data_IF_212820391631
#
_entry.id   IF_212820391631
#
_cell.length_a   1.000
_cell.length_b   1.000
_cell.length_c   1.000
_cell.angle_alpha   90.00
_cell.angle_beta   90.00
_cell.angle_gamma   90.00
#
_symmetry.space_group_name_H-M   'P 1'
#
loop_
_entity.id
_entity.type
_entity.pdbx_description
1 polymer ?
#
# COMPACT_ATOMS: atom_id res chain seq x y z
N UNK A 1 0.33 28.81 -35.55
CA UNK A 1 -0.20 27.59 -35.31
C UNK A 1 0.74 25.94 -35.22
N UNK A 2 1.87 26.50 -35.27
CA UNK A 2 2.80 25.18 -35.80
C UNK A 2 3.97 24.86 -35.10
N UNK A 3 4.38 25.16 -34.52
CA UNK A 3 5.61 25.79 -33.77
C UNK A 3 5.51 24.84 -32.37
N UNK A 4 4.91 24.53 -31.78
CA UNK A 4 4.79 23.86 -30.47
C UNK A 4 5.09 22.56 -30.30
N UNK A 5 5.06 22.09 -31.51
CA UNK A 5 5.26 20.13 -30.98
C UNK A 5 6.71 19.54 -31.05
N UNK A 6 7.57 20.56 -31.74
CA UNK A 6 9.43 20.31 -31.54
C UNK A 6 10.03 21.22 -30.40
N UNK A 7 9.17 21.99 -29.52
CA UNK A 7 10.31 22.07 -28.36
C UNK A 7 9.99 21.23 -27.60
N UNK A 8 8.83 20.79 -26.99
CA UNK A 8 9.13 19.40 -26.25
C UNK A 8 9.91 18.24 -26.67
N UNK A 9 10.45 17.97 -28.30
CA UNK A 9 11.32 17.08 -28.48
C UNK A 9 12.78 17.88 -27.37
N UNK A 10 13.05 18.31 -27.81
CA UNK A 10 14.65 19.24 -27.54
C UNK A 10 15.10 18.80 -25.64
N UNK A 11 14.18 18.73 -25.16
CA UNK A 11 14.44 19.37 -23.39
C UNK A 11 14.96 17.13 -23.06
N UNK A 12 13.83 16.38 -23.39
CA UNK A 12 13.93 14.70 -23.34
C UNK A 12 14.20 14.17 -24.45
N UNK A 13 14.81 14.77 -26.02
CA UNK A 13 14.57 13.84 -26.90
C UNK A 13 15.87 14.43 -27.97
N UNK A 14 17.09 15.00 -26.84
CA UNK A 14 18.04 14.77 -27.89
C UNK A 14 18.18 13.43 -27.70
N UNK A 15 18.11 13.20 -29.68
CA UNK A 15 18.57 11.76 -30.20
C UNK A 15 19.97 11.59 -29.43
N UNK A 16 19.89 10.19 -28.52
CA UNK A 16 21.08 9.61 -27.82
C UNK A 16 22.25 9.41 -29.39
N UNK A 17 23.21 10.83 -30.11
CA UNK A 17 23.14 11.25 -31.03
C UNK A 17 24.57 9.58 -31.24
N UNK A 18 23.72 8.62 -32.44
CA UNK A 18 24.57 7.80 -33.09
C UNK A 18 25.69 8.17 -33.55
N UNK A 19 25.87 10.00 -33.53
CA UNK A 19 27.23 11.00 -34.20
C UNK A 19 28.12 10.90 -33.27
N UNK A 20 27.64 10.78 -31.86
CA UNK A 20 28.63 10.64 -31.19
C UNK A 20 29.41 9.63 -31.21
N UNK A 21 28.96 8.42 -31.09
CA UNK A 21 29.73 7.12 -31.76
C UNK A 21 30.38 6.80 -32.75
N UNK A 22 29.86 7.52 -33.81
CA UNK A 22 30.46 7.33 -35.12
C UNK A 22 31.75 8.76 -35.30
N UNK A 23 31.44 9.47 -34.56
CA UNK A 23 33.06 10.82 -34.08
C UNK A 23 33.67 10.07 -33.04
N UNK A 24 33.67 9.24 -32.31
CA UNK A 24 34.48 8.56 -31.65
C UNK A 24 35.21 7.49 -32.53
N UNK A 25 34.68 6.85 -33.11
CA UNK A 25 35.53 6.12 -34.28
C UNK A 25 36.27 6.59 -34.95
N UNK A 26 35.92 8.05 -35.71
CA UNK A 26 36.54 8.62 -36.38
C UNK A 26 37.81 9.12 -35.63
N UNK A 27 37.64 9.61 -34.37
CA UNK A 27 39.14 9.84 -33.68
C UNK A 27 39.85 8.89 -33.57
N UNK A 28 39.50 7.58 -33.69
CA UNK A 28 40.31 6.46 -33.30
C UNK A 28 41.17 6.05 -33.71
N UNK A 29 42.13 6.87 -34.38
CA UNK A 29 43.57 6.89 -34.97
C UNK A 29 44.91 5.65 -33.72
N UNK A 30 44.64 3.97 -34.13
CA UNK A 30 45.36 3.27 -33.62
C UNK A 30 44.65 2.46 -32.99
N UNK A 31 44.79 1.10 -32.74
CA UNK A 31 44.46 -0.15 -32.62
C UNK A 31 44.91 0.01 -31.05
N UNK A 32 43.47 0.15 -30.38
CA UNK A 32 43.40 -0.05 -29.20
C UNK A 32 42.34 -0.76 -28.62
N UNK A 33 42.27 -2.00 -27.86
CA UNK A 33 41.33 -3.04 -28.11
C UNK A 33 40.40 -2.57 -26.85
N UNK A 34 40.95 -1.69 -25.89
CA UNK A 34 40.33 -1.14 -24.47
C UNK A 34 39.66 -0.03 -25.36
N UNK A 35 39.63 0.99 -26.10
CA UNK A 35 39.01 1.77 -26.61
C UNK A 35 37.40 1.46 -27.67
N UNK A 36 37.77 -0.15 -28.23
CA UNK A 36 36.68 -0.20 -29.14
C UNK A 36 35.85 -0.73 -28.08
N UNK A 37 36.44 -1.36 -27.18
CA UNK A 37 35.91 -2.31 -25.69
C UNK A 37 34.66 -1.06 -25.10
N UNK A 38 35.03 0.11 -24.84
CA UNK A 38 34.85 0.93 -24.47
C UNK A 38 33.31 1.66 -25.17
N UNK A 39 33.86 1.95 -26.56
CA UNK A 39 32.71 1.79 -28.05
C UNK A 39 31.58 1.32 -27.93
N UNK A 40 31.43 -0.22 -27.57
CA UNK A 40 30.75 -1.06 -27.86
C UNK A 40 29.82 -0.91 -26.72
N UNK A 41 30.47 -0.49 -25.10
CA UNK A 41 29.82 -0.34 -24.18
C UNK A 41 28.52 0.64 -23.96
N UNK A 42 29.17 1.73 -24.81
CA UNK A 42 28.79 3.11 -24.84
C UNK A 42 27.76 2.57 -26.03
N UNK A 43 27.64 2.28 -27.08
CA UNK A 43 27.09 1.86 -28.08
C UNK A 43 25.57 1.20 -27.59
N UNK A 44 25.80 -0.29 -26.48
CA UNK A 44 25.25 -1.03 -25.82
C UNK A 44 24.21 -0.02 -24.89
N UNK A 45 24.58 0.54 -24.23
CA UNK A 45 24.02 1.30 -23.19
C UNK A 45 22.56 2.21 -23.98
N UNK A 46 23.50 2.97 -25.12
CA UNK A 46 22.26 3.98 -25.84
C UNK A 46 21.41 3.45 -27.02
N UNK A 47 21.58 1.94 -26.79
CA UNK A 47 20.61 1.04 -27.44
C UNK A 47 19.73 0.14 -26.67
N UNK A 48 20.30 0.29 -25.01
CA UNK A 48 19.20 0.12 -23.71
C UNK A 48 18.50 1.36 -23.64
N UNK A 49 18.91 2.41 -23.35
CA UNK A 49 18.46 3.55 -23.36
C UNK A 49 16.81 3.80 -24.69
N UNK A 50 17.17 3.75 -25.56
CA UNK A 50 16.19 3.66 -26.85
C UNK A 50 15.38 2.55 -26.48
N UNK A 51 15.39 1.66 -25.87
CA UNK A 51 14.36 0.23 -25.65
C UNK A 51 13.76 1.12 -24.55
N UNK A 52 13.97 1.11 -23.86
CA UNK A 52 13.27 1.81 -22.35
C UNK A 52 12.58 3.10 -22.88
N UNK A 53 12.84 4.21 -23.68
CA UNK A 53 12.30 5.09 -24.17
C UNK A 53 11.28 4.70 -24.55
N UNK A 54 11.15 3.54 -26.06
CA UNK A 54 10.21 3.11 -26.63
C UNK A 54 9.19 2.41 -25.61
N UNK A 55 9.65 1.51 -24.73
CA UNK A 55 9.07 1.25 -23.57
C UNK A 55 7.91 2.08 -22.76
N UNK A 56 8.43 2.70 -22.30
CA UNK A 56 8.32 4.29 -21.67
C UNK A 56 7.19 4.81 -22.28
N UNK A 57 6.98 5.02 -24.03
CA UNK A 57 6.20 5.90 -24.94
C UNK A 57 4.39 4.67 -24.56
N UNK A 58 5.04 3.58 -24.75
CA UNK A 58 4.11 2.21 -24.73
C UNK A 58 3.35 2.09 -23.46
N UNK A 59 3.52 2.37 -22.05
CA UNK A 59 3.44 2.82 -20.66
C UNK A 59 2.53 3.93 -20.80
N UNK A 60 2.96 4.92 -21.08
CA UNK A 60 2.60 6.48 -21.11
C UNK A 60 1.48 6.35 -22.00
N UNK A 61 1.02 5.53 -23.74
CA UNK A 61 0.39 5.75 -23.98
C UNK A 61 -0.90 4.79 -22.90
N UNK A 62 -0.31 3.24 -22.53
CA UNK A 62 -1.12 2.82 -21.30
C UNK A 62 -2.05 3.85 -20.15
N UNK A 63 -1.20 4.26 -19.46
CA UNK A 63 -1.45 4.92 -18.57
C UNK A 63 -2.19 6.42 -18.51
N UNK A 64 -2.96 6.35 -20.12
CA UNK A 64 -3.68 7.74 -19.91
C UNK A 64 -5.10 7.37 -19.45
N UNK A 65 -5.32 5.74 -18.96
CA UNK A 65 -6.62 5.52 -18.64
C UNK A 65 -6.92 5.34 -17.10
N UNK A 66 -5.72 5.86 -16.29
CA UNK A 66 -5.15 5.90 -14.96
C UNK A 66 -5.11 7.17 -14.47
N UNK A 67 -5.74 7.49 -13.16
CA UNK A 67 -5.81 9.26 -12.83
C UNK A 67 -4.16 9.25 -12.07
N UNK A 68 -3.14 10.29 -12.60
CA UNK A 68 -1.88 10.58 -12.08
C UNK A 68 -1.72 10.85 -10.26
N UNK A 69 -1.17 10.65 -10.23
CA UNK A 69 -0.69 10.94 -8.76
C UNK A 69 -0.01 12.52 -8.54
N UNK A 70 -0.90 13.66 -8.89
CA UNK A 70 -0.17 15.15 -9.00
C UNK A 70 0.33 15.47 -8.06
N UNK A 71 0.32 14.80 -6.80
CA UNK A 71 1.51 15.40 -5.64
C UNK A 71 3.40 14.68 -5.91
N UNK A 72 3.12 13.46 -6.66
CA UNK A 72 4.50 12.57 -6.92
C UNK A 72 5.11 13.80 -8.16
N UNK A 73 3.93 13.78 -9.26
CA UNK A 73 4.22 14.45 -10.45
C UNK A 73 5.05 16.22 -10.22
N UNK A 74 4.03 16.70 -9.25
CA UNK A 74 4.95 18.10 -8.86
C UNK A 74 6.54 17.83 -7.91
N UNK A 75 6.59 16.20 -7.57
CA UNK A 75 8.23 16.34 -6.74
C UNK A 75 8.71 15.68 -7.76
N UNK A 76 8.75 14.93 -8.88
CA UNK A 76 8.83 14.77 -9.99
C UNK A 76 9.80 16.19 -10.91
N UNK A 77 8.92 16.97 -11.15
CA UNK A 77 9.56 17.88 -12.12
C UNK A 77 10.28 18.89 -10.43
N UNK A 78 10.32 18.82 -9.88
CA UNK A 78 10.88 20.07 -8.90
C UNK A 78 12.43 19.27 -8.67
N UNK A 79 12.23 18.03 -8.83
CA UNK A 79 13.34 17.28 -8.22
C UNK A 79 14.36 17.18 -9.94
N UNK A 80 13.59 16.97 -10.80
CA UNK A 80 14.47 17.60 -12.34
C UNK A 80 15.46 18.69 -12.37
N UNK A 81 14.04 20.04 -11.56
CA UNK A 81 14.90 21.18 -11.74
C UNK A 81 16.08 21.20 -10.35
N UNK A 82 16.28 20.74 -9.39
CA UNK A 82 17.42 20.70 -8.33
C UNK A 82 18.18 19.66 -8.64
N UNK A 83 18.01 18.80 -9.57
CA UNK A 83 19.12 18.41 -10.10
C UNK A 83 19.90 19.00 -11.04
N UNK A 84 19.16 20.22 -11.85
CA UNK A 84 19.68 21.17 -12.52
C UNK A 84 20.81 22.31 -11.75
N UNK A 85 20.04 22.53 -10.03
CA UNK A 85 20.82 23.37 -9.12
C UNK A 85 22.15 22.07 -8.20
N UNK A 86 22.81 21.31 -9.11
CA UNK A 86 23.73 19.94 -8.08
C UNK A 86 23.03 19.52 -7.12
N UNK A 87 21.75 19.56 -7.01
CA UNK A 87 20.94 18.72 -5.61
C UNK A 87 21.20 16.81 -6.34
N UNK A 88 21.32 16.10 -6.91
CA UNK A 88 21.29 15.10 -6.90
C UNK A 88 20.77 14.03 -6.15
N UNK A 89 19.78 13.30 -6.77
CA UNK A 89 18.98 12.41 -5.14
C UNK A 89 18.42 12.95 -4.05
N UNK A 90 18.03 14.13 -4.49
CA UNK A 90 17.19 15.15 -3.57
C UNK A 90 15.52 14.83 -3.79
N UNK A 91 14.77 14.66 -2.74
CA UNK A 91 13.68 14.40 -2.89
C UNK A 91 12.66 15.42 -2.14
N UNK A 92 12.14 15.71 -3.51
CA UNK A 92 11.81 17.23 -2.96
C UNK A 92 10.25 17.24 -1.90
N UNK A 93 10.06 18.13 -0.68
CA UNK A 93 9.02 18.22 -0.16
C UNK A 93 7.65 19.38 -1.06
N UNK A 94 6.92 18.29 -0.99
CA UNK A 94 5.44 19.45 -1.41
C UNK A 94 4.67 18.75 -0.70
N UNK A 95 3.48 20.07 -0.52
CA UNK A 95 2.30 19.67 0.52
C UNK A 95 1.35 20.76 -0.35
N UNK A 96 0.07 20.30 -0.15
CA UNK A 96 -1.10 20.75 -0.38
C UNK A 96 -1.16 22.26 0.68
N UNK A 97 -1.78 23.19 -0.24
CA UNK A 97 -2.10 24.68 0.07
C UNK A 97 -3.74 24.84 0.86
N UNK A 98 -4.65 24.80 1.67
CA UNK A 98 -5.91 24.14 2.24
C UNK A 98 -6.36 25.49 2.15
N UNK A 99 -5.85 26.72 2.24
CA UNK A 99 -6.81 27.83 2.70
C UNK A 99 -6.48 29.04 1.45
N UNK A 100 -6.10 28.87 0.83
CA UNK A 100 -5.58 29.64 -0.58
C UNK A 100 -6.16 29.51 -2.06
N UNK A 101 -7.32 29.67 -2.53
CA UNK A 101 -7.72 29.41 -3.93
C UNK A 101 -6.19 30.53 -4.91
N UNK A 102 -5.39 30.81 -4.56
CA UNK A 102 -4.56 31.45 -5.18
C UNK A 102 -3.47 30.47 -5.70
N UNK A 103 -3.04 29.19 -4.71
CA UNK A 103 -2.18 28.28 -5.01
C UNK A 103 -2.54 27.09 -4.47
N UNK A 104 -2.42 25.42 -5.21
CA UNK A 104 -2.36 24.30 -5.03
C UNK A 104 -1.63 23.68 -3.96
N UNK A 105 -0.45 23.84 -4.24
CA UNK A 105 0.69 23.08 -3.39
C UNK A 105 1.63 24.04 -3.40
N UNK A 106 2.80 23.51 -2.43
CA UNK A 106 3.99 24.38 -1.73
C UNK A 106 5.16 23.82 -1.61
N UNK A 107 6.37 23.70 -2.11
CA UNK A 107 7.63 23.42 -1.82
C UNK A 107 8.36 24.18 -0.58
N UNK A 108 8.63 24.19 0.05
CA UNK A 108 9.41 24.47 1.64
C UNK A 108 11.16 23.89 1.68
N UNK A 109 11.64 23.59 0.55
CA UNK A 109 13.03 22.76 0.52
C UNK A 109 13.97 23.51 0.69
N UNK A 110 13.96 25.17 -0.07
CA UNK A 110 14.81 26.38 -0.08
C UNK A 110 15.00 26.25 1.03
N UNK A 111 14.29 26.41 2.45
CA UNK A 111 14.50 26.83 3.68
C UNK A 111 15.35 25.86 3.97
N UNK A 112 15.10 24.62 3.85
CA UNK A 112 16.29 23.76 4.65
C UNK A 112 17.79 23.41 4.46
N UNK A 113 17.48 23.69 2.67
CA UNK A 113 18.79 23.81 1.96
C UNK A 113 19.72 25.60 2.40
N UNK A 114 19.41 26.23 2.60
CA UNK A 114 19.51 27.55 2.66
C UNK A 114 20.47 27.27 4.74
N UNK A 115 19.71 26.36 5.34
CA UNK A 115 20.66 26.00 6.50
C UNK A 115 21.73 24.87 6.17
N UNK A 116 21.08 24.09 5.46
CA UNK A 116 22.35 23.26 4.91
C UNK A 116 23.82 23.87 4.66
N UNK A 117 23.22 24.48 3.68
CA UNK A 117 24.89 25.58 3.39
C UNK A 117 25.27 26.67 4.26
N UNK A 118 24.48 27.17 5.14
CA UNK A 118 24.87 28.18 6.36
C UNK A 118 26.36 27.34 6.65
N UNK A 119 25.73 26.30 7.18
CA UNK A 119 26.37 25.31 8.01
C UNK A 119 28.07 24.81 7.53
N UNK A 120 28.27 25.12 6.17
CA UNK A 120 29.49 25.03 5.29
C UNK A 120 30.22 26.33 5.06
N UNK A 121 29.59 27.21 5.68
CA UNK A 121 29.93 28.70 5.35
C UNK A 121 29.94 28.99 3.90
N UNK A 122 28.87 28.54 3.36
CA UNK A 122 28.04 29.16 2.00
C UNK A 122 26.73 29.97 2.47
N UNK A 123 26.98 31.30 2.43
CA UNK A 123 25.67 32.19 2.27
C UNK A 123 25.00 32.55 1.38
N UNK A 124 23.80 31.47 0.98
CA UNK A 124 22.87 31.44 0.08
C UNK A 124 21.63 32.22 0.72
N UNK A 125 20.74 32.60 0.61
CA UNK A 125 19.25 33.01 1.16
C UNK A 125 18.36 32.14 -0.10
N UNK A 126 17.46 31.70 1.52
CA UNK A 126 16.43 30.47 0.92
C UNK A 126 15.80 31.36 -0.40
N UNK A 127 15.19 32.42 -0.42
CA UNK A 127 14.64 33.01 -1.33
C UNK A 127 15.61 33.12 -3.05
N UNK A 128 16.82 33.10 -3.11
CA UNK A 128 17.53 32.92 -4.12
C UNK A 128 17.68 31.61 -4.44
N UNK A 129 17.69 30.25 -3.38
CA UNK A 129 17.28 29.09 -3.89
C UNK A 129 16.58 28.39 -4.41
N UNK A 130 15.44 29.24 -3.59
CA UNK A 130 13.74 29.14 -4.58
C UNK A 130 13.52 29.52 -5.50
N UNK A 131 14.61 30.45 -6.03
CA UNK A 131 14.05 31.58 -7.44
C UNK A 131 15.07 30.65 -8.76
N UNK A 132 15.94 30.18 -8.16
CA UNK A 132 17.35 29.22 -8.86
C UNK A 132 16.60 27.96 -9.09
N UNK A 133 16.10 27.17 -7.89
CA UNK A 133 15.13 26.13 -8.64
C UNK A 133 13.86 26.44 -9.65
N UNK A 134 13.07 27.68 -9.29
CA UNK A 134 12.09 27.81 -10.56
C UNK A 134 12.73 28.33 -11.63
N UNK A 135 13.49 28.74 -11.65
CA UNK A 135 13.99 29.44 -13.42
C UNK A 135 14.89 27.91 -13.93
N UNK A 136 15.12 26.85 -13.10
CA UNK A 136 15.39 25.48 -13.73
C UNK A 136 14.48 24.53 -14.00
N UNK A 137 13.27 24.94 -13.48
CA UNK A 137 12.18 23.88 -14.11
C UNK A 137 11.83 23.61 -15.52
N UNK A 138 12.13 22.32 -15.96
CA UNK A 138 11.41 22.08 -16.98
C UNK A 138 10.32 22.06 -17.84
N UNK A 139 10.24 22.56 -19.01
CA UNK A 139 8.90 22.60 -19.41
C UNK A 139 8.00 21.19 -19.44
N UNK A 140 6.63 21.61 -18.78
CA UNK A 140 5.86 20.50 -18.36
C UNK A 140 4.60 20.81 -18.66
N UNK A 141 3.67 19.75 -18.58
CA UNK A 141 1.76 20.14 -18.82
C UNK A 141 1.65 20.33 -17.07
N UNK A 142 2.08 20.11 -16.53
CA UNK A 142 1.09 19.94 -14.87
C UNK A 142 1.34 21.09 -14.19
N UNK A 143 2.25 21.84 -13.96
CA UNK A 143 2.27 23.05 -12.94
C UNK A 143 3.11 24.59 -13.68
N UNK A 144 2.24 25.10 -12.93
CA UNK A 144 3.35 26.74 -13.38
C UNK A 144 3.45 27.35 -12.16
N UNK A 145 4.76 27.61 -11.48
CA UNK A 145 5.28 28.68 -10.81
C UNK A 145 4.57 29.80 -10.76
N UNK A 146 3.76 30.21 -9.67
CA UNK A 146 3.53 31.91 -9.50
C UNK A 146 4.08 32.84 -8.52
N UNK A 147 4.71 32.33 -7.62
CA UNK A 147 5.29 33.23 -6.96
C UNK A 147 6.51 32.20 -5.99
N UNK A 148 7.16 33.16 -5.40
CA UNK A 148 8.25 32.84 -4.04
C UNK A 148 8.38 33.46 -2.98
N UNK A 149 7.91 33.27 -2.01
CA UNK A 149 8.01 33.56 -0.65
C UNK A 149 9.28 34.43 -0.75
N UNK A 150 9.11 35.58 0.24
CA UNK A 150 10.60 36.07 0.89
C UNK A 150 10.84 35.00 2.02
N UNK A 151 10.33 34.30 2.31
CA UNK A 151 10.92 33.00 3.56
C UNK A 151 11.25 31.80 2.44
N UNK A 152 11.47 31.46 1.56
CA UNK A 152 11.44 30.70 0.17
C UNK A 152 10.55 30.12 0.28
N UNK A 153 9.57 29.98 0.34
CA UNK A 153 8.61 29.07 -0.08
C UNK A 153 8.19 28.89 -1.99
N UNK A 154 8.63 28.22 -2.54
CA UNK A 154 7.88 27.88 -4.05
C UNK A 154 6.58 27.59 -4.01
N UNK A 155 5.76 28.83 -4.60
CA UNK A 155 3.69 28.68 -4.38
C UNK A 155 3.69 27.83 -6.08
N UNK A 156 2.86 26.90 -5.73
CA UNK A 156 2.70 25.97 -7.27
C UNK A 156 1.17 25.99 -7.68
N UNK A 157 0.97 26.43 -9.01
CA UNK A 157 -0.57 26.63 -9.35
C UNK A 157 -0.68 24.94 -10.88
N UNK A 158 -1.55 24.38 -10.38
CA UNK A 158 -1.69 23.20 -11.01
C UNK A 158 -1.93 24.42 -12.80
N UNK A 159 -1.48 23.52 -14.08
CA UNK A 159 -2.24 24.43 -14.75
C UNK A 159 -3.52 24.03 -15.71
N UNK A 160 -4.94 24.49 -15.93
CA UNK A 160 -5.80 24.29 -15.72
C UNK A 160 -6.11 23.45 -17.14
N UNK A 161 -5.33 23.18 -18.25
CA UNK A 161 -5.13 22.23 -19.12
C UNK A 161 -4.86 21.04 -18.45
N UNK A 162 -4.05 20.31 -17.59
CA UNK A 162 -3.67 19.24 -16.87
C UNK A 162 -4.89 19.16 -16.13
N UNK A 163 -5.28 20.10 -15.22
CA UNK A 163 -6.75 19.94 -14.26
C UNK A 163 -7.69 18.79 -15.22
N UNK A 164 -8.44 20.02 -16.15
CA UNK A 164 -9.22 19.78 -17.53
C UNK A 164 -9.08 18.37 -18.01
N UNK A 165 -7.65 17.99 -18.16
CA UNK A 165 -7.56 16.55 -19.03
C UNK A 165 -8.13 15.55 -17.66
N UNK A 166 -7.26 15.36 -16.48
CA UNK A 166 -7.85 14.59 -15.52
C UNK A 166 -9.22 14.48 -15.57
N UNK A 167 -10.13 15.64 -15.32
CA UNK A 167 -11.42 15.67 -14.98
C UNK A 167 -12.45 14.81 -16.47
N UNK A 168 -11.88 15.07 -17.16
CA UNK A 168 -12.24 14.58 -18.44
C UNK A 168 -11.92 12.93 -18.54
N UNK A 169 -10.81 12.54 -18.33
CA UNK A 169 -9.99 11.26 -18.17
C UNK A 169 -11.30 10.69 -17.42
N UNK A 170 -11.79 11.25 -16.03
CA UNK A 170 -12.28 10.42 -15.25
C UNK A 170 -13.93 10.26 -15.56
N UNK A 171 -14.61 10.95 -16.33
CA UNK A 171 -15.70 11.31 -17.10
C UNK A 171 -15.67 9.60 -18.16
N UNK A 172 -14.56 9.82 -18.83
CA UNK A 172 -14.63 8.69 -19.58
C UNK A 172 -14.51 7.77 -19.72
N UNK A 173 -13.52 7.21 -18.24
CA UNK A 173 -12.69 5.99 -18.04
C UNK A 173 -12.94 5.26 -16.92
N UNK A 174 -13.46 6.51 -16.22
CA UNK A 174 -13.92 6.30 -14.56
C UNK A 174 -12.73 6.42 -13.43
N UNK A 175 -13.37 6.37 -12.24
CA UNK A 175 -11.87 6.59 -11.08
C UNK A 175 -10.72 5.67 -10.71
N UNK A 176 -9.97 5.33 -12.18
CA UNK A 176 -9.00 4.01 -12.02
C UNK A 176 -7.68 4.55 -11.23
N UNK A 177 -7.09 4.40 -10.19
CA UNK A 177 -6.04 4.76 -9.31
C UNK A 177 -4.97 3.99 -10.22
N UNK A 178 -3.89 4.62 -9.87
CA UNK A 178 -2.47 4.28 -10.95
C UNK A 178 -2.44 2.76 -10.21
N UNK A 179 -2.33 1.61 -11.07
CA UNK A 179 -1.57 0.63 -10.35
C UNK A 179 -0.38 0.23 -9.81
N UNK A 180 -0.04 0.17 -8.31
CA UNK A 180 1.06 -0.30 -7.80
C UNK A 180 1.74 -1.19 -8.28
N UNK A 181 2.70 -1.87 -8.14
CA UNK A 181 3.46 -3.35 -8.16
C UNK A 181 2.92 -4.48 -7.57
N UNK A 182 2.18 -5.24 -8.20
CA UNK A 182 1.54 -6.21 -7.55
C UNK A 182 2.32 -7.02 -6.63
N UNK A 183 1.74 -6.58 -5.43
CA UNK A 183 2.40 -7.57 -4.43
C UNK A 183 1.05 -8.71 -4.04
N UNK A 184 0.93 -9.41 -2.91
CA UNK A 184 0.48 -10.30 -2.13
C UNK A 184 0.13 -9.73 -0.89
N UNK A 185 -0.67 -8.87 -0.31
CA UNK A 185 -0.72 -8.51 0.95
C UNK A 185 -1.79 -8.91 1.65
N UNK A 186 -1.58 -9.47 2.67
CA UNK A 186 -2.80 -10.52 3.60
C UNK A 186 -2.75 -9.22 5.13
N UNK A 187 -4.04 -8.74 5.19
CA UNK A 187 -4.54 -8.51 6.24
C UNK A 187 -5.43 -8.99 7.07
N UNK A 188 -4.83 -9.40 8.45
CA UNK A 188 -5.48 -9.72 9.66
C UNK A 188 -6.53 -9.31 10.75
N UNK A 189 -7.73 -9.75 10.42
CA UNK A 189 -8.46 -8.39 11.10
C UNK A 189 -9.68 -9.40 11.71
N UNK A 190 -10.86 -8.92 12.08
CA UNK A 190 -11.94 -9.04 13.45
C UNK A 190 -11.64 -10.10 14.23
N UNK A 191 -10.73 -11.16 13.81
CA UNK A 191 -9.99 -12.01 14.88
C UNK A 191 -11.00 -12.28 16.43
N UNK A 192 -12.02 -12.84 16.21
CA UNK A 192 -13.24 -13.00 17.39
C UNK A 192 -12.35 -14.47 18.17
N UNK A 193 -12.82 -14.25 19.48
CA UNK A 193 -12.65 -15.98 20.19
C UNK A 193 -13.96 -16.09 19.80
N UNK A 194 -13.84 -17.76 19.42
CA UNK A 194 -14.91 -18.99 19.28
C UNK A 194 -15.24 -18.76 20.88
N UNK A 195 -16.83 -19.04 21.21
CA UNK A 195 -17.05 -19.50 22.24
C UNK A 195 -16.96 -18.30 23.42
N UNK A 196 -16.90 -16.71 22.55
CA UNK A 196 -16.96 -15.52 23.38
C UNK A 196 -17.89 -14.83 22.99
N UNK A 197 -18.74 -13.80 22.97
CA UNK A 197 -19.17 -12.37 22.26
C UNK A 197 -18.40 -11.69 21.35
N UNK A 198 -18.92 -11.31 20.17
CA UNK A 198 -17.90 -10.31 19.65
C UNK A 198 -18.46 -9.19 19.84
N UNK A 199 -17.20 -8.06 20.90
CA UNK A 199 -17.43 -6.76 21.46
C UNK A 199 -16.97 -6.26 20.50
N UNK A 200 -17.19 -4.68 20.76
CA UNK A 200 -16.59 -3.78 19.82
C UNK A 200 -15.65 -3.30 19.62
N UNK A 201 -15.25 -3.87 19.83
CA UNK A 201 -13.55 -4.30 20.05
C UNK A 201 -12.70 -4.69 18.72
N UNK A 202 -13.63 -5.78 18.46
CA UNK A 202 -13.60 -6.79 17.14
C UNK A 202 -14.09 -6.16 16.19
N UNK A 203 -15.72 -5.40 16.52
CA UNK A 203 -16.12 -5.24 15.36
C UNK A 203 -15.24 -3.56 14.89
N UNK A 204 -14.34 -2.86 15.88
CA UNK A 204 -13.59 -1.64 15.03
C UNK A 204 -12.49 -2.36 13.78
N UNK A 205 -11.99 -3.64 14.51
CA UNK A 205 -11.08 -3.96 13.67
C UNK A 205 -11.48 -4.63 12.25
N UNK A 206 -12.79 -5.41 13.10
CA UNK A 206 -13.73 -5.72 11.44
C UNK A 206 -13.68 -4.70 10.04
N UNK A 207 -13.89 -3.42 10.89
CA UNK A 207 -14.51 -2.33 9.82
C UNK A 207 -12.93 -1.34 9.14
N UNK A 208 -12.52 -1.05 9.98
CA UNK A 208 -10.65 -0.94 9.69
C UNK A 208 -10.16 -1.90 8.84
N UNK A 209 -10.22 -3.27 9.06
CA UNK A 209 -9.52 -4.05 8.12
C UNK A 209 -10.10 -4.00 6.99
N UNK A 210 -11.18 -4.55 6.92
CA UNK A 210 -11.87 -4.40 5.71
C UNK A 210 -11.73 -2.98 4.73
N UNK A 211 -11.96 -1.98 5.58
CA UNK A 211 -11.47 -0.86 4.75
C UNK A 211 -10.19 -0.95 3.93
N UNK A 212 -9.08 -0.99 4.71
CA UNK A 212 -7.54 -1.38 4.62
C UNK A 212 -7.94 -2.01 3.17
N UNK A 213 -8.17 -3.56 3.31
CA UNK A 213 -8.59 -4.56 2.15
C UNK A 213 -8.92 -4.06 1.00
N UNK A 214 -9.92 -3.00 0.79
CA UNK A 214 -10.95 -2.85 -0.12
C UNK A 214 -9.84 -0.99 -0.67
N UNK A 215 -9.07 -0.55 -0.25
CA UNK A 215 -8.30 0.26 -0.32
C UNK A 215 -6.81 -0.38 -1.25
N UNK A 216 -6.57 -1.48 -0.65
CA UNK A 216 -5.06 -2.03 -1.37
C UNK A 216 -6.06 -2.82 -3.33
N UNK A 217 -7.13 -3.43 -2.90
CA UNK A 217 -7.38 -4.32 -3.71
C UNK A 217 -7.84 -2.92 -4.96
N UNK A 218 -8.30 -1.58 -4.72
CA UNK A 218 -8.54 -0.42 -5.27
C UNK A 218 -7.59 -0.06 -6.19
N UNK A 219 -6.37 -0.41 -5.31
CA UNK A 219 -4.88 0.21 -6.47
C UNK A 219 -3.96 -1.01 -6.74
N UNK A 220 -4.86 -2.42 -6.87
CA UNK A 220 -4.73 -2.99 -8.02
C UNK A 220 -3.84 -4.38 -6.76
N UNK A 221 -3.63 -4.54 -5.52
CA UNK A 221 -2.95 -5.48 -5.03
C UNK A 221 -3.85 -7.06 -4.36
N UNK A 222 -3.08 -7.93 -4.81
CA UNK A 222 -3.90 -9.56 -4.42
C UNK A 222 -4.28 -9.28 -2.89
N UNK A 223 -5.49 -9.61 -2.43
CA UNK A 223 -5.67 -8.81 -1.10
C UNK A 223 -6.15 -10.28 -0.41
N UNK A 224 -5.65 -10.88 0.74
CA UNK A 224 -6.11 -12.23 1.25
C UNK A 224 -6.55 -11.37 2.69
N UNK A 225 -7.94 -11.46 3.18
CA UNK A 225 -8.44 -11.32 3.98
C UNK A 225 -8.11 -12.77 5.11
N UNK A 226 -7.59 -12.04 6.34
CA UNK A 226 -7.59 -13.44 6.92
C UNK A 226 -7.93 -13.25 7.88
N UNK A 227 -9.28 -13.63 8.73
CA UNK A 227 -9.72 -13.86 10.54
C UNK A 227 -8.98 -14.85 11.40
N UNK A 228 -8.26 -14.29 12.23
CA UNK A 228 -7.34 -15.15 12.76
C UNK A 228 -7.96 -15.72 14.22
N UNK A 229 -8.93 -16.49 14.03
CA UNK A 229 -10.10 -16.90 15.23
C UNK A 229 -9.56 -17.17 16.26
N UNK A 230 -9.90 -16.95 17.73
CA UNK A 230 -8.97 -17.76 19.05
C UNK A 230 -9.80 -18.89 18.90
N UNK A 231 -9.85 -19.80 18.31
CA UNK A 231 -10.08 -21.36 18.17
C UNK A 231 -9.53 -22.37 18.72
N UNK A 232 -8.27 -22.11 19.73
CA UNK A 232 -7.60 -23.19 20.22
C UNK A 232 -7.72 -23.08 21.49
N UNK A 233 -7.50 -22.33 22.43
CA UNK A 233 -7.59 -22.01 23.91
C UNK A 233 -7.93 -23.22 24.29
N UNK A 234 -7.88 -22.80 26.34
CA UNK A 234 -7.80 -23.76 27.25
C UNK A 234 -9.49 -23.67 27.51
N UNK A 235 -10.05 -22.79 27.23
CA UNK A 235 -12.25 -23.51 27.41
C UNK A 235 -12.16 -24.16 27.01
N UNK A 236 -11.92 -24.54 25.70
CA UNK A 236 -12.68 -25.74 25.05
C UNK A 236 -12.29 -27.07 25.82
N UNK A 237 -11.54 -27.23 26.97
CA UNK A 237 -12.06 -28.62 27.49
C UNK A 237 -13.19 -28.11 28.65
N UNK A 238 -13.03 -27.17 28.95
CA UNK A 238 -14.88 -27.12 29.97
C UNK A 238 -15.47 -27.05 28.87
N UNK A 239 -15.78 -26.46 28.05
CA UNK A 239 -16.96 -26.40 26.87
C UNK A 239 -17.71 -27.81 26.30
N UNK A 240 -16.23 -29.14 26.48
CA UNK A 240 -16.79 -30.47 25.94
C UNK A 240 -16.83 -30.79 27.19
N UNK A 241 -16.05 -30.46 27.72
CA UNK A 241 -16.87 -31.36 29.56
C UNK A 241 -18.09 -31.26 29.39
N UNK A 242 -18.78 -30.23 29.51
CA UNK A 242 -19.83 -29.53 29.34
C UNK A 242 -20.53 -30.03 28.63
N UNK A 243 -20.43 -30.53 27.29
CA UNK A 243 -20.95 -30.40 26.26
C UNK A 243 -21.76 -31.90 26.14
N UNK A 244 -20.30 -33.04 27.02
CA UNK A 244 -21.04 -34.18 27.65
C UNK A 244 -22.04 -34.89 28.20
N UNK A 245 -21.85 -33.66 29.30
CA UNK A 245 -22.80 -34.23 30.24
C UNK A 245 -24.22 -33.48 30.00
N UNK A 246 -24.33 -32.92 29.10
CA UNK A 246 -25.83 -31.61 28.92
C UNK A 246 -26.26 -32.88 27.23
N UNK A 247 -25.23 -33.38 26.90
CA UNK A 247 -25.99 -33.81 25.33
C UNK A 247 -25.12 -35.03 25.52
N UNK A 248 -25.52 -36.09 26.06
CA UNK A 248 -24.83 -37.87 25.36
C UNK A 248 -24.67 -38.27 24.43
N UNK A 249 -25.66 -37.75 23.55
CA UNK A 249 -25.60 -38.18 21.86
C UNK A 249 -24.78 -37.06 21.42
N UNK A 250 -23.80 -36.22 21.41
CA UNK A 250 -23.32 -35.74 20.73
C UNK A 250 -22.01 -35.51 19.43
N UNK A 251 -22.08 -37.26 19.51
CA UNK A 251 -21.18 -37.51 18.79
C UNK A 251 -22.03 -38.26 16.95
N UNK A 252 -23.62 -38.32 17.97
CA UNK A 252 -24.44 -38.74 16.58
C UNK A 252 -25.23 -37.31 15.94
N UNK A 253 -25.69 -36.59 17.19
CA UNK A 253 -26.74 -35.46 16.44
C UNK A 253 -26.12 -34.28 17.05
N UNK A 254 -25.99 -32.76 16.30
CA UNK A 254 -25.70 -31.51 16.33
C UNK A 254 -26.38 -31.17 17.24
N UNK A 255 -25.84 -30.48 18.38
CA UNK A 255 -26.25 -30.26 19.72
C UNK A 255 -26.92 -29.32 19.55
N UNK A 256 -28.08 -29.17 19.64
CA UNK A 256 -29.23 -27.58 19.47
C UNK A 256 -28.68 -26.41 21.38
N UNK A 257 -27.62 -25.93 20.98
CA UNK A 257 -27.03 -24.97 21.62
C UNK A 257 -27.13 -23.65 20.53
N UNK A 258 -28.34 -22.98 21.34
CA UNK A 258 -28.99 -21.84 21.01
C UNK A 258 -28.44 -20.67 21.21
N UNK A 259 -27.83 -20.72 22.67
CA UNK A 259 -26.79 -19.65 23.30
C UNK A 259 -25.34 -20.31 24.23
N UNK A 260 -24.31 -20.14 23.08
CA UNK A 260 -23.09 -20.47 23.28
C UNK A 260 -22.52 -19.32 24.50
N UNK A 261 -22.85 -18.08 24.51
CA UNK A 261 -22.49 -17.51 26.29
C UNK A 261 -22.95 -18.14 27.02
N UNK A 262 -24.83 -18.11 27.09
CA UNK A 262 -24.70 -18.76 28.39
C UNK A 262 -24.49 -20.36 28.66
N UNK A 263 -23.84 -21.24 27.69
CA UNK A 263 -23.01 -22.41 27.77
C UNK A 263 -21.99 -22.42 28.45
N UNK A 264 -21.26 -21.23 27.91
CA UNK A 264 -19.42 -20.88 28.37
C UNK A 264 -19.90 -20.63 29.92
N UNK A 265 -20.54 -19.68 30.28
CA UNK A 265 -20.89 -19.26 31.65
C UNK A 265 -21.28 -20.15 32.35
N UNK A 266 -22.27 -20.76 32.38
CA UNK A 266 -22.97 -22.77 32.44
C UNK A 266 -21.11 -23.33 33.02
N UNK A 267 -20.46 -23.66 31.97
CA UNK A 267 -19.39 -24.12 32.10
C UNK A 267 -18.50 -23.91 32.99
N UNK A 268 -18.11 -22.34 32.94
CA UNK A 268 -17.18 -21.53 33.50
C UNK A 268 -17.76 -21.87 35.06
N UNK A 269 -18.90 -21.51 35.45
CA UNK A 269 -19.18 -21.73 36.99
C UNK A 269 -18.93 -23.58 37.49
N UNK A 270 -19.64 -24.21 36.98
CA UNK A 270 -19.00 -25.84 36.77
C UNK A 270 -17.26 -25.94 37.01
N UNK A 271 -16.74 -25.34 36.31
CA UNK A 271 -15.49 -24.96 36.10
C UNK A 271 -14.68 -24.58 37.66
N UNK A 272 -15.09 -23.58 38.33
CA UNK A 272 -14.77 -22.85 39.42
C UNK A 272 -15.41 -23.57 40.69
N UNK A 273 -16.36 -24.11 40.65
CA UNK A 273 -16.98 -24.81 41.81
C UNK A 273 -17.21 -26.39 41.95
N UNK A 274 -16.89 -27.14 40.92
CA UNK A 274 -16.58 -28.85 40.86
C UNK A 274 -15.22 -28.84 40.04
N UNK A 275 -14.14 -29.16 41.38
CA UNK A 275 -12.94 -29.92 41.04
C UNK A 275 -13.00 -31.04 40.44
N UNK A 276 -14.07 -32.02 40.29
CA UNK A 276 -13.65 -33.59 39.77
C UNK A 276 -14.10 -32.58 38.31
N UNK A 277 -14.82 -31.86 37.96
CA UNK A 277 -15.22 -31.38 36.64
C UNK A 277 -14.35 -30.88 36.23
N UNK A 278 -13.38 -29.84 36.86
CA UNK A 278 -12.20 -28.72 36.42
C UNK A 278 -10.95 -29.70 36.01
N UNK A 279 -10.51 -31.17 36.74
CA UNK A 279 -9.87 -31.89 36.38
C UNK A 279 -9.92 -32.92 34.76
N UNK A 280 -11.42 -33.35 34.46
CA UNK A 280 -12.14 -33.65 33.60
C UNK A 280 -11.78 -32.51 32.26
N UNK A 281 -12.18 -31.20 32.64
CA UNK A 281 -11.95 -30.11 31.67
C UNK A 281 -10.34 -29.81 31.52
N UNK A 282 -9.45 -30.02 32.21
CA UNK A 282 -8.58 -30.42 31.77
C UNK A 282 -7.68 -31.07 31.04
N UNK A 283 -8.47 -32.73 31.12
CA UNK A 283 -8.04 -33.65 30.88
C UNK A 283 -8.58 -33.90 28.76
N UNK A 284 -9.42 -33.15 29.01
CA UNK A 284 -10.47 -32.88 27.15
C UNK A 284 -9.24 -31.55 26.87
N UNK A 285 -9.01 -31.12 27.34
CA UNK A 285 -7.39 -29.93 26.41
C UNK A 285 -6.77 -30.72 26.10
N UNK A 286 -6.37 -31.60 26.43
CA UNK A 286 -5.10 -32.52 26.29
C UNK A 286 -5.53 -33.49 25.06
N UNK A 287 -6.64 -34.42 25.49
CA UNK A 287 -6.91 -34.80 24.49
C UNK A 287 -7.13 -34.49 23.10
N UNK A 288 -7.77 -32.94 22.75
CA UNK A 288 -8.20 -32.26 21.97
C UNK A 288 -6.73 -31.84 21.12
N UNK A 289 -5.85 -31.85 22.11
CA UNK A 289 -4.24 -31.26 21.74
C UNK A 289 -3.68 -32.41 20.89
N UNK A 290 -3.61 -33.87 21.56
CA UNK A 290 -2.73 -34.34 21.41
C UNK A 290 -3.67 -35.14 19.63
N UNK A 291 -5.00 -35.03 19.52
CA UNK A 291 -6.23 -35.65 18.68
C UNK A 291 -6.33 -37.11 18.57
N UNK A 292 -5.74 -37.47 19.75
CA UNK A 292 -6.30 -38.96 20.21
C UNK A 292 -7.72 -39.42 20.35
N UNK A 293 -8.54 -38.48 20.51
CA UNK A 293 -10.14 -38.76 20.62
C UNK A 293 -10.75 -37.95 19.97
N UNK A 294 -11.18 -38.68 18.69
CA UNK A 294 -12.22 -38.10 17.37
C UNK A 294 -13.83 -37.88 18.18
N UNK A 295 -13.98 -37.78 19.45
CA UNK A 295 -15.52 -37.75 19.95
C UNK A 295 -15.19 -36.03 20.62
N UNK A 296 -13.87 -35.80 21.13
CA UNK A 296 -13.28 -34.54 21.42
C UNK A 296 -13.33 -33.63 20.31
N UNK A 297 -13.29 -34.07 19.40
CA UNK A 297 -12.67 -33.21 17.97
C UNK A 297 -13.58 -32.93 17.40
N UNK A 298 -14.62 -33.97 17.19
CA UNK A 298 -16.08 -33.69 16.68
C UNK A 298 -16.48 -32.49 17.64
N UNK A 299 -16.67 -32.93 18.76
CA UNK A 299 -17.48 -31.68 19.85
C UNK A 299 -16.61 -30.45 19.38
N UNK A 300 -15.61 -30.17 19.69
CA UNK A 300 -15.01 -28.98 19.40
C UNK A 300 -15.16 -27.97 17.86
N UNK A 301 -15.33 -29.03 16.96
CA UNK A 301 -15.78 -28.51 15.16
C UNK A 301 -17.31 -28.45 15.76
N UNK A 302 -18.16 -28.93 16.46
CA UNK A 302 -19.44 -28.82 16.61
C UNK A 302 -19.49 -26.92 17.54
N UNK A 303 -19.12 -26.55 18.41
CA UNK A 303 -19.11 -25.83 19.21
C UNK A 303 -17.97 -24.43 18.23
N UNK A 304 -17.48 -24.88 17.27
CA UNK A 304 -16.57 -23.90 16.85
C UNK A 304 -17.71 -23.08 15.36
N UNK A 305 -18.35 -24.26 14.99
CA UNK A 305 -19.60 -24.08 13.85
C UNK A 305 -20.41 -23.10 14.42
N UNK A 306 -21.10 -23.03 15.83
CA UNK A 306 -21.97 -22.47 16.12
C UNK A 306 -21.72 -21.18 16.17
N UNK A 307 -20.59 -21.02 16.34
CA UNK A 307 -19.70 -19.62 16.99
C UNK A 307 -19.61 -19.04 15.30
N UNK A 308 -19.18 -19.89 14.17
CA UNK A 308 -19.11 -19.25 13.07
C UNK A 308 -20.45 -18.91 12.37
N UNK A 309 -21.32 -19.50 12.11
CA UNK A 309 -22.69 -19.01 12.47
C UNK A 309 -22.98 -18.08 12.65
N UNK A 310 -22.73 -17.39 13.67
CA UNK A 310 -23.06 -15.73 14.47
C UNK A 310 -22.56 -14.95 14.13
N UNK A 311 -21.01 -15.29 13.78
CA UNK A 311 -19.94 -14.19 12.76
C UNK A 311 -20.47 -13.95 11.88
N UNK A 312 -20.90 -15.61 10.72
CA UNK A 312 -21.67 -14.85 10.12
C UNK A 312 -22.74 -13.73 9.45
N UNK A 313 -23.66 -13.83 10.48
CA UNK A 313 -24.44 -12.93 10.91
C UNK A 313 -23.71 -11.55 10.88
N UNK A 314 -23.17 -11.23 11.12
CA UNK A 314 -22.35 -10.04 11.25
C UNK A 314 -21.69 -9.41 10.37
N UNK A 315 -20.91 -10.68 9.68
CA UNK A 315 -20.15 -10.18 8.63
C UNK A 315 -21.04 -9.85 7.36
N UNK A 316 -22.09 -10.80 7.82
CA UNK A 316 -22.87 -10.92 6.20
C UNK A 316 -23.81 -9.38 6.27
N UNK A 317 -24.20 -8.89 7.06
CA UNK A 317 -24.79 -7.85 7.65
C UNK A 317 -24.14 -6.03 7.21
N UNK A 318 -22.47 -6.69 7.33
CA UNK A 318 -21.59 -5.98 7.12
C UNK A 318 -20.70 -5.77 5.72
N UNK A 319 -21.17 -6.91 5.12
CA UNK A 319 -21.16 -7.17 3.70
C UNK A 319 -19.15 -7.31 3.12
N UNK A 320 -18.77 -7.73 4.23
CA UNK A 320 -17.50 -8.27 4.99
C UNK A 320 -17.55 -10.13 4.50
N UNK A 321 -16.67 -10.54 3.90
CA UNK A 321 -16.15 -11.77 3.73
C UNK A 321 -14.61 -11.93 4.18
N UNK A 322 -14.44 -13.18 4.52
CA UNK A 322 -13.16 -13.01 5.58
C UNK A 322 -12.73 -14.76 5.07
N UNK A 323 -11.33 -15.24 5.08
CA UNK A 323 -11.04 -16.50 5.46
C UNK A 323 -10.60 -16.61 6.52
N UNK A 324 -11.64 -17.71 7.20
CA UNK A 324 -11.24 -18.16 8.54
C UNK A 324 -9.83 -18.89 8.10
N UNK A 325 -8.63 -18.07 9.45
CA UNK A 325 -7.57 -18.93 9.76
C UNK A 325 -7.06 -18.78 11.16
N UNK A 326 -7.69 -19.77 12.35
CA UNK A 326 -7.19 -19.67 13.92
C UNK A 326 -6.19 -20.22 14.33
N UNK A 327 -5.86 -20.24 14.99
CA UNK A 327 -5.13 -20.74 16.40
C UNK A 327 -4.90 -21.99 15.48
N UNK A 328 -5.83 -22.88 15.79
CA UNK A 328 -6.09 -24.45 15.33
C UNK A 328 -5.43 -24.46 13.92
N UNK A 329 -4.98 -24.10 13.16
CA UNK A 329 -4.38 -23.93 11.89
C UNK A 329 -2.83 -24.63 11.89
N UNK A 330 -2.36 -24.12 13.10
CA UNK A 330 -1.07 -24.01 13.23
C UNK A 330 -0.32 -24.63 13.87
#
# INVERSE_FOLDING_TARGET
MQLTNQSIKSIFLSDFDVNIVKDLQQKSARDNFEFDSIINNISKQIYRLNILDNRYKDIFNSSKKLMPNTLNGCKFILSESMKSCSLVDYVPTVTFVKKDNEFDYQNSDAMKISKLLSKKDVEITAREIAENIAKNIPYNELIQILDISNTGFINIKLKTIYVTSICRDIIIHGVNPPHLKSQRVIVDFSSPNIAKEMHVGHLRSTIIGESICRIFEFVGFDVLRVSHTGDWGTQFGMLIAHLEDKYPDYDKETPPISDLQQFYKESKKRFDDDEVFKKRARLKVVSLQTGTDEKVKKAWESICEISRRDFQLIYSQLNISVTERGESFY
#
